data_IF_344694027096
#
_entry.id   IF_344694027096
#
_cell.length_a   1.000
_cell.length_b   1.000
_cell.length_c   1.000
_cell.angle_alpha   90.00
_cell.angle_beta   90.00
_cell.angle_gamma   90.00
#
_symmetry.space_group_name_H-M   'P 1'
#
loop_
_entity.id
_entity.type
_entity.pdbx_description
1 polymer ?
#
# COMPACT_ATOMS: atom_id res chain seq x y z
N UNK A 1 -15.06 3.96 28.62
CA UNK A 1 -15.44 3.14 28.74
C UNK A 1 -17.16 3.46 29.02
N UNK A 2 -17.70 4.28 29.07
CA UNK A 2 -19.65 3.71 29.20
C UNK A 2 -20.04 4.03 27.33
N UNK A 3 -18.67 4.68 26.60
CA UNK A 3 -19.29 5.39 24.75
C UNK A 3 -18.94 3.88 24.17
N UNK A 4 -18.57 2.81 24.75
CA UNK A 4 -17.87 1.24 23.88
C UNK A 4 -19.18 0.16 23.92
N UNK A 5 -19.61 0.35 25.37
CA UNK A 5 -21.00 -0.52 25.39
C UNK A 5 -22.40 0.14 24.38
N UNK A 6 -22.16 1.09 23.96
CA UNK A 6 -23.33 2.04 23.09
C UNK A 6 -22.75 1.72 21.72
N UNK A 7 -21.56 1.43 21.10
CA UNK A 7 -21.84 0.95 19.75
C UNK A 7 -22.04 -0.41 19.48
N UNK A 8 -22.64 -0.60 18.49
CA UNK A 8 -22.97 -2.03 17.53
C UNK A 8 -21.59 -2.95 17.50
N UNK A 9 -22.15 -4.41 17.73
CA UNK A 9 -21.07 -5.08 18.36
C UNK A 9 -19.84 -5.48 17.41
N UNK A 10 -20.03 -4.77 16.23
CA UNK A 10 -19.55 -5.16 14.86
C UNK A 10 -18.02 -3.78 15.25
N UNK A 11 -18.74 -2.54 15.93
CA UNK A 11 -17.54 -1.55 16.01
C UNK A 11 -17.04 -1.38 17.41
N UNK A 12 -17.25 -2.41 18.20
CA UNK A 12 -16.69 -2.95 19.52
C UNK A 12 -15.25 -3.27 19.51
N UNK A 13 -13.76 -2.03 19.95
CA UNK A 13 -12.13 -3.08 20.00
C UNK A 13 -12.55 -4.19 20.52
N UNK A 14 -11.95 -4.86 20.26
CA UNK A 14 -10.89 -6.23 20.76
C UNK A 14 -10.08 -5.77 21.87
N UNK A 15 -10.38 -6.91 23.12
CA UNK A 15 -9.30 -6.85 23.98
C UNK A 15 -7.79 -6.82 23.70
N UNK A 16 -7.08 -6.02 24.18
CA UNK A 16 -5.38 -6.44 23.36
C UNK A 16 -4.99 -7.77 23.56
N UNK A 17 -5.23 -8.63 24.98
CA UNK A 17 -4.98 -9.83 25.30
C UNK A 17 -6.10 -10.67 24.03
N UNK A 18 -6.75 -10.56 23.78
CA UNK A 18 -7.18 -11.73 22.38
C UNK A 18 -6.60 -11.26 21.69
N UNK A 19 -6.76 -9.75 21.20
CA UNK A 19 -5.87 -9.44 19.40
C UNK A 19 -4.31 -10.47 19.37
N UNK A 20 -3.73 -10.33 20.69
CA UNK A 20 -2.38 -10.97 20.77
C UNK A 20 -2.52 -12.44 20.23
N UNK A 21 -3.44 -13.15 21.52
CA UNK A 21 -3.52 -14.45 21.46
C UNK A 21 -4.16 -14.99 19.98
N UNK A 22 -5.05 -14.27 19.34
CA UNK A 22 -5.19 -14.76 17.69
C UNK A 22 -3.93 -14.37 16.88
N UNK A 23 -3.22 -13.32 16.93
CA UNK A 23 -2.29 -12.92 15.91
C UNK A 23 -1.17 -14.18 16.51
N UNK A 24 -0.66 -14.86 17.85
CA UNK A 24 0.21 -16.12 18.11
C UNK A 24 -0.52 -17.32 16.92
N UNK A 25 -1.64 -16.97 17.34
CA UNK A 25 -2.70 -18.48 17.14
C UNK A 25 -2.74 -18.66 15.03
N UNK A 26 -2.68 -17.63 14.51
CA UNK A 26 -2.70 -17.19 13.26
C UNK A 26 -1.29 -17.37 12.49
N UNK A 27 -0.29 -16.84 13.21
CA UNK A 27 1.38 -16.97 12.95
C UNK A 27 1.53 -18.50 13.22
N UNK A 28 1.23 -19.52 14.59
CA UNK A 28 1.55 -21.03 14.19
C UNK A 28 0.53 -21.68 13.25
N UNK A 29 -0.57 -20.92 12.97
CA UNK A 29 -1.57 -22.26 11.77
C UNK A 29 -0.78 -21.73 10.37
N UNK A 30 -0.88 -20.39 9.84
CA UNK A 30 -0.38 -19.85 8.35
C UNK A 30 0.54 -19.26 8.16
N UNK A 31 1.53 -18.86 9.05
CA UNK A 31 2.97 -18.34 8.78
C UNK A 31 4.18 -19.26 7.94
N UNK A 32 4.29 -18.94 6.83
CA UNK A 32 5.47 -19.63 6.39
C UNK A 32 6.79 -18.66 6.25
N UNK A 33 7.85 -18.91 6.93
CA UNK A 33 9.03 -17.98 7.56
C UNK A 33 9.44 -17.84 6.06
N UNK A 34 9.85 -18.61 5.56
CA UNK A 34 10.57 -18.97 3.53
C UNK A 34 10.40 -17.85 2.97
N UNK A 35 11.03 -17.07 2.36
CA UNK A 35 11.52 -15.77 1.09
C UNK A 35 10.44 -16.70 0.16
N UNK A 36 10.03 -17.59 -0.15
CA UNK A 36 9.06 -17.79 -1.64
C UNK A 36 7.66 -18.40 -0.86
N UNK A 37 7.44 -18.18 0.18
CA UNK A 37 5.92 -18.59 0.98
C UNK A 37 4.79 -17.46 -0.03
N UNK A 38 3.58 -18.49 0.23
CA UNK A 38 2.56 -18.30 -0.47
C UNK A 38 2.21 -17.82 0.98
N UNK A 39 2.16 -17.75 1.63
CA UNK A 39 1.01 -17.46 3.40
C UNK A 39 2.07 -16.26 4.35
N UNK A 40 2.18 -14.82 4.17
CA UNK A 40 2.41 -14.79 5.57
C UNK A 40 1.59 -14.12 6.54
N UNK A 41 1.89 -14.25 7.83
CA UNK A 41 1.25 -12.83 9.08
C UNK A 41 2.00 -12.03 9.22
N UNK A 42 1.43 -10.86 9.53
CA UNK A 42 2.02 -9.15 9.91
C UNK A 42 1.16 -9.08 11.28
N UNK A 43 1.99 -8.31 11.95
CA UNK A 43 1.02 -7.69 13.05
C UNK A 43 0.80 -6.26 12.33
N UNK A 44 -0.44 -5.74 12.22
CA UNK A 44 -1.39 -4.56 11.83
C UNK A 44 -1.98 -4.03 12.20
N UNK A 45 -2.13 -3.36 13.69
CA UNK A 45 -3.03 -2.39 14.31
C UNK A 45 -3.22 -1.18 13.20
N UNK A 46 -4.59 -1.01 12.91
CA UNK A 46 -5.14 0.05 11.55
C UNK A 46 -4.50 1.16 11.34
N UNK A 47 -4.67 2.00 12.86
CA UNK A 47 -3.76 2.83 13.12
C UNK A 47 -3.08 3.41 14.16
N UNK A 48 -1.83 3.49 14.40
CA UNK A 48 -0.28 3.65 15.43
C UNK A 48 -1.23 4.42 16.29
N UNK A 49 -1.30 6.00 16.22
CA UNK A 49 -1.94 6.68 16.98
C UNK A 49 -3.59 6.35 17.41
N UNK A 50 -4.34 5.98 17.03
CA UNK A 50 -5.83 5.76 17.22
C UNK A 50 -6.13 4.30 17.82
N UNK A 51 -5.50 3.47 17.48
CA UNK A 51 -6.10 1.74 17.46
C UNK A 51 -5.57 1.47 18.70
N UNK A 52 -4.46 1.23 19.63
CA UNK A 52 -4.02 1.37 20.64
C UNK A 52 -3.37 2.88 21.22
N UNK A 53 -3.24 2.09 22.58
CA UNK A 53 -2.38 2.68 24.01
C UNK A 53 -0.72 2.67 23.07
N UNK A 54 0.02 3.61 23.60
CA UNK A 54 1.66 3.70 23.04
C UNK A 54 1.69 2.32 23.60
N UNK A 55 1.73 2.05 25.25
CA UNK A 55 2.25 0.65 25.80
C UNK A 55 1.67 -0.72 25.23
N UNK A 56 0.94 -0.42 24.73
CA UNK A 56 -0.13 -1.94 23.97
C UNK A 56 0.80 -1.98 22.42
N UNK A 57 1.03 -0.71 21.66
CA UNK A 57 1.74 -0.47 20.95
C UNK A 57 3.54 -0.83 20.88
N UNK A 58 3.85 -0.57 21.54
CA UNK A 58 5.17 -1.27 21.93
C UNK A 58 5.11 -2.51 22.20
N UNK A 59 4.31 -3.02 23.25
CA UNK A 59 4.31 -4.52 22.90
C UNK A 59 3.78 -5.49 21.91
N UNK A 60 3.04 -4.75 21.15
CA UNK A 60 3.06 -5.36 19.97
C UNK A 60 3.98 -5.57 18.92
N UNK A 61 4.95 -4.67 18.77
CA UNK A 61 6.18 -4.52 18.15
C UNK A 61 7.25 -5.89 18.72
N UNK A 62 6.85 -5.66 20.03
CA UNK A 62 7.76 -7.02 20.23
C UNK A 62 7.37 -8.21 20.62
N UNK A 63 5.94 -8.73 20.66
CA UNK A 63 5.79 -9.80 20.43
C UNK A 63 5.71 -9.97 18.65
N UNK A 64 5.36 -9.22 18.02
CA UNK A 64 6.09 -9.04 16.25
C UNK A 64 6.88 -9.92 15.99
N UNK A 65 8.19 -9.01 16.80
CA UNK A 65 9.55 -9.58 16.33
C UNK A 65 9.90 -11.12 17.46
N UNK A 66 9.31 -10.91 18.47
CA UNK A 66 9.46 -12.27 19.14
C UNK A 66 8.96 -13.83 18.03
N UNK A 67 7.81 -13.19 17.72
CA UNK A 67 7.46 -14.22 16.34
C UNK A 67 7.90 -14.48 15.09
N UNK A 68 8.69 -13.31 14.61
CA UNK A 68 9.40 -13.48 13.59
C UNK A 68 8.73 -13.05 12.34
N UNK A 69 7.76 -12.03 12.70
CA UNK A 69 6.73 -11.16 11.73
C UNK A 69 6.94 -10.12 11.67
N UNK A 70 7.14 -9.51 10.43
CA UNK A 70 7.09 -8.55 9.85
C UNK A 70 5.49 -6.93 10.57
N UNK A 71 5.66 -5.95 10.75
CA UNK A 71 4.61 -5.03 11.15
C UNK A 71 4.27 -3.39 9.66
N UNK A 72 3.08 -3.63 10.13
CA UNK A 72 2.44 -3.09 8.92
C UNK A 72 0.93 -1.76 9.72
N UNK A 73 0.91 -0.60 9.42
CA UNK A 73 -0.08 0.52 9.64
C UNK A 73 -0.49 1.43 8.71
N UNK A 74 -1.37 2.25 8.78
CA UNK A 74 -2.04 3.59 8.09
C UNK A 74 -1.24 4.49 8.90
N UNK A 75 -0.14 5.26 8.32
CA UNK A 75 0.40 6.74 9.24
C UNK A 75 0.81 7.86 8.59
N UNK A 76 0.26 8.92 8.74
CA UNK A 76 0.70 10.38 8.19
C UNK A 76 0.34 10.43 7.19
N UNK A 77 -1.33 10.15 6.70
CA UNK A 77 -2.15 10.15 5.51
C UNK A 77 -2.35 11.54 5.38
N UNK A 78 -2.93 12.01 6.56
CA UNK A 78 -3.23 13.39 6.76
C UNK A 78 -2.94 14.80 7.40
N UNK A 79 -3.43 16.14 7.34
CA UNK A 79 -2.67 17.04 8.11
C UNK A 79 -3.61 16.94 9.63
N UNK A 80 -4.72 16.55 9.78
CA UNK A 80 -5.40 15.68 11.07
C UNK A 80 -4.41 14.71 11.73
N UNK A 81 -4.06 13.74 11.16
CA UNK A 81 -3.03 12.81 11.51
C UNK A 81 -1.70 13.32 12.40
N UNK A 82 -1.30 14.36 12.31
CA UNK A 82 -0.32 15.33 12.42
C UNK A 82 -0.81 16.06 13.60
N UNK A 83 -1.92 16.86 13.35
CA UNK A 83 -2.11 17.22 14.70
C UNK A 83 -2.48 16.62 15.91
N UNK A 84 -3.13 15.43 15.53
CA UNK A 84 -3.79 14.57 16.81
C UNK A 84 -2.48 13.80 17.18
N UNK A 85 -1.31 13.60 16.91
CA UNK A 85 0.25 13.00 17.33
C UNK A 85 0.60 14.25 18.54
N UNK A 86 0.59 15.64 17.49
CA UNK A 86 0.93 16.42 18.54
C UNK A 86 0.63 16.85 19.87
N UNK A 87 -1.16 16.91 19.88
CA UNK A 87 -2.27 17.05 20.99
C UNK A 87 -2.25 15.89 22.00
N UNK A 88 -1.34 14.73 21.12
CA UNK A 88 -1.95 13.60 22.12
C UNK A 88 -0.49 13.77 23.16
N UNK A 89 0.49 13.94 22.18
CA UNK A 89 1.97 13.05 22.24
C UNK A 89 3.01 14.16 22.56
N UNK A 90 2.90 15.39 22.07
CA UNK A 90 3.72 16.49 22.04
C UNK A 90 5.33 16.28 20.68
N UNK A 91 5.06 15.50 20.13
CA UNK A 91 5.41 14.74 18.91
C UNK A 91 4.97 14.68 17.89
N UNK A 92 5.65 14.11 16.57
CA UNK A 92 5.16 14.01 15.02
C UNK A 92 4.75 12.54 15.38
N UNK A 93 4.02 12.07 14.14
CA UNK A 93 3.36 10.63 14.26
C UNK A 93 4.71 9.88 14.14
N UNK A 94 5.65 10.13 13.21
CA UNK A 94 6.76 9.13 12.88
C UNK A 94 7.88 9.11 14.47
N UNK A 95 8.11 10.14 14.96
CA UNK A 95 8.83 10.23 16.58
C UNK A 95 8.24 9.21 17.59
N UNK A 96 6.26 9.68 17.39
CA UNK A 96 6.02 8.65 18.29
C UNK A 96 6.16 6.93 18.28
N UNK A 97 5.92 7.30 16.98
CA UNK A 97 6.32 4.99 16.19
C UNK A 97 7.70 5.20 17.05
N UNK A 98 8.76 5.83 16.33
CA UNK A 98 10.00 5.13 16.51
C UNK A 98 10.56 4.85 18.08
N UNK A 99 9.26 6.08 19.53
CA UNK A 99 9.38 5.58 20.54
C UNK A 99 8.83 4.87 20.73
N UNK A 100 8.05 4.14 20.56
CA UNK A 100 7.60 2.54 20.72
C UNK A 100 7.69 1.52 19.53
N UNK A 101 9.17 1.72 19.15
CA UNK A 101 9.59 0.33 18.61
C UNK A 101 8.95 0.24 17.08
N UNK A 102 8.24 1.46 16.47
CA UNK A 102 7.43 1.02 15.53
C UNK A 102 8.42 1.58 14.57
N UNK A 103 9.46 1.53 14.07
CA UNK A 103 10.09 2.12 12.92
C UNK A 103 11.21 0.68 13.12
N UNK A 104 11.74 0.34 11.49
CA UNK A 104 12.91 -0.56 11.13
C UNK A 104 12.76 -1.14 10.21
N UNK A 105 13.77 -1.90 9.16
CA UNK A 105 13.36 -2.74 8.29
C UNK A 105 12.15 -3.70 8.61
N UNK A 106 11.86 -3.75 9.78
CA UNK A 106 10.65 -5.05 9.29
C UNK A 106 9.37 -4.17 9.58
N UNK A 107 9.17 -2.86 9.61
CA UNK A 107 8.13 -1.88 9.77
C UNK A 107 8.18 -1.14 8.17
N UNK A 108 6.63 -1.44 7.35
CA UNK A 108 5.87 -0.81 6.52
C UNK A 108 5.11 0.02 6.96
N UNK A 109 5.00 1.47 6.31
CA UNK A 109 3.36 2.21 6.78
C UNK A 109 3.06 2.80 5.03
N UNK A 110 1.55 2.33 5.09
CA UNK A 110 0.33 2.82 3.96
C UNK A 110 0.88 4.50 4.46
N UNK A 111 0.40 5.47 2.72
CA UNK A 111 0.30 6.28 3.13
C UNK A 111 1.64 7.44 2.69
N UNK A 112 1.97 8.13 4.26
CA UNK A 112 3.15 8.57 4.73
C UNK A 112 2.97 10.05 3.83
N UNK A 113 1.94 10.60 3.60
CA UNK A 113 1.81 11.79 2.43
C UNK A 113 1.94 12.87 3.44
N UNK A 114 2.09 13.20 4.72
CA UNK A 114 2.17 14.01 5.33
C UNK A 114 3.57 14.22 6.36
N UNK A 115 5.11 13.95 5.77
CA UNK A 115 5.69 13.70 6.36
C UNK A 115 6.69 15.15 6.61
N UNK A 116 7.22 15.60 7.64
CA UNK A 116 7.96 16.76 7.69
C UNK A 116 9.49 16.06 7.27
N UNK A 117 10.78 16.52 6.47
CA UNK A 117 11.99 16.31 6.44
C UNK A 117 13.35 15.65 7.20
N UNK A 118 12.40 16.44 8.37
CA UNK A 118 13.47 15.17 9.42
C UNK A 118 13.13 13.73 10.29
N UNK A 119 11.59 13.50 9.48
CA UNK A 119 10.91 12.29 9.65
C UNK A 119 11.06 11.30 8.50
N UNK A 120 11.63 11.99 7.30
CA UNK A 120 11.76 11.31 6.08
C UNK A 120 13.32 10.73 6.11
N UNK A 121 13.94 11.64 7.11
CA UNK A 121 15.44 11.37 7.09
C UNK A 121 15.43 9.90 8.32
N UNK A 122 14.43 10.18 9.55
CA UNK A 122 14.95 9.32 10.59
C UNK A 122 13.76 7.55 10.04
N UNK A 123 12.85 7.51 8.96
CA UNK A 123 12.04 6.40 8.14
C UNK A 123 13.26 6.08 7.40
N UNK A 124 14.55 6.11 6.70
CA UNK A 124 15.51 6.52 5.87
C UNK A 124 16.74 5.55 6.35
N UNK A 125 17.18 6.64 7.70
CA UNK A 125 17.93 6.05 8.50
C UNK A 125 17.58 4.58 9.18
N UNK A 126 16.18 4.02 9.13
CA UNK A 126 15.99 2.77 9.98
C UNK A 126 15.45 1.72 8.89
N UNK A 127 15.27 2.22 7.61
CA UNK A 127 15.31 1.80 6.64
C UNK A 127 13.84 1.54 6.36
N UNK A 128 12.80 2.06 7.27
CA UNK A 128 11.42 1.69 6.99
C UNK A 128 10.53 1.70 5.96
N UNK A 129 9.47 1.39 5.27
CA UNK A 129 9.25 0.97 4.00
C UNK A 129 7.88 1.69 4.06
N UNK A 130 7.55 2.02 3.00
CA UNK A 130 6.12 2.54 2.50
C UNK A 130 5.69 1.67 1.30
N UNK A 131 4.14 1.39 1.40
CA UNK A 131 3.35 1.52 0.17
C UNK A 131 2.62 2.51 0.23
N UNK A 132 2.90 2.71 -1.31
CA UNK A 132 2.39 4.29 -1.88
C UNK A 132 1.04 3.89 -2.23
N UNK A 133 -0.30 4.25 -1.73
CA UNK A 133 -1.38 4.47 -2.29
C UNK A 133 -1.64 5.43 -3.26
N UNK A 134 -1.15 5.96 -4.46
CA UNK A 134 -1.49 7.33 -5.29
C UNK A 134 -2.91 7.45 -5.41
N UNK A 135 -3.79 6.55 -6.05
CA UNK A 135 -4.94 6.53 -6.48
C UNK A 135 -5.65 7.16 -4.75
N UNK A 136 -5.66 6.00 -3.60
CA UNK A 136 -6.26 6.33 -2.47
C UNK A 136 -6.35 7.75 -2.22
N UNK A 137 -4.59 7.90 -2.08
CA UNK A 137 -4.48 9.36 -1.52
C UNK A 137 -5.07 10.52 -2.66
N UNK A 138 -5.15 10.16 -3.67
CA UNK A 138 -5.71 11.28 -4.46
C UNK A 138 -7.52 11.11 -4.55
N UNK A 139 -7.66 10.42 -3.90
CA UNK A 139 -9.13 10.64 -4.34
C UNK A 139 -9.61 10.92 -2.43
N UNK A 140 -9.07 10.86 -2.03
CA UNK A 140 -9.67 11.48 -0.71
C UNK A 140 -8.61 12.97 -0.63
N UNK A 141 -8.13 12.90 -1.02
CA UNK A 141 -7.88 14.57 -1.08
C UNK A 141 -6.09 14.60 -0.20
N UNK A 142 -5.65 13.76 0.54
CA UNK A 142 -4.38 13.75 1.15
C UNK A 142 -3.26 14.27 0.42
N UNK A 143 -3.46 14.02 -0.67
CA UNK A 143 -2.33 14.33 -1.38
C UNK A 143 -0.93 13.60 -1.96
N UNK A 144 -0.12 13.62 -1.91
CA UNK A 144 1.48 13.23 -2.94
C UNK A 144 1.95 13.06 -1.88
N UNK A 145 2.39 11.39 -1.74
CA UNK A 145 3.71 11.39 -0.72
C UNK A 145 5.06 11.39 -2.35
N UNK A 146 6.04 11.94 -1.18
CA UNK A 146 7.40 12.45 -2.22
C UNK A 146 8.74 11.15 -2.05
N UNK A 147 8.29 9.96 -3.21
CA UNK A 147 8.87 8.85 -3.33
C UNK A 147 10.27 9.20 -3.04
N UNK A 148 10.83 10.12 -4.29
CA UNK A 148 11.62 10.53 -4.81
C UNK A 148 12.55 10.87 -3.40
N UNK A 149 12.09 12.03 -2.02
CA UNK A 149 12.86 12.22 -0.93
C UNK A 149 13.29 11.05 -0.06
N UNK A 150 12.08 9.88 -0.25
CA UNK A 150 11.89 8.73 0.70
C UNK A 150 13.06 7.87 0.37
N UNK A 151 13.09 7.71 -0.97
CA UNK A 151 13.99 6.56 -1.22
C UNK A 151 15.32 7.02 -1.45
N UNK A 152 15.33 8.44 -1.50
CA UNK A 152 16.53 8.93 -1.55
C UNK A 152 17.48 9.39 0.08
N UNK A 153 16.56 9.23 0.72
CA UNK A 153 16.71 9.15 2.64
C UNK A 153 16.80 7.39 2.95
N UNK A 154 17.16 6.72 1.69
CA UNK A 154 16.85 5.19 2.07
C UNK A 154 15.71 4.52 2.11
N UNK A 155 14.62 4.64 2.54
CA UNK A 155 13.66 4.03 2.24
C UNK A 155 13.66 3.06 1.27
N UNK A 156 12.66 1.96 1.45
CA UNK A 156 12.04 0.84 0.61
C UNK A 156 10.47 1.55 -0.18
N UNK A 157 10.74 1.76 -0.88
CA UNK A 157 9.36 1.93 -1.68
C UNK A 157 8.67 0.53 -2.13
N UNK A 158 7.57 0.80 -1.80
CA UNK A 158 6.49 -0.31 -2.53
C UNK A 158 5.19 0.75 -3.42
N UNK A 159 4.45 -0.22 -3.98
CA UNK A 159 3.24 0.30 -4.52
C UNK A 159 2.43 -0.44 -3.63
N UNK A 160 1.27 -0.12 -3.29
CA UNK A 160 -0.30 -0.44 -3.10
C UNK A 160 -1.51 -0.01 -3.25
N UNK A 161 -2.19 -0.21 -3.50
CA UNK A 161 -3.72 -0.20 -4.22
C UNK A 161 -4.72 0.04 -3.05
N UNK A 162 -4.50 0.28 -1.75
CA UNK A 162 -5.71 0.29 -1.14
C UNK A 162 -6.93 -0.82 -1.01
N UNK A 163 -7.45 -0.37 -0.17
CA UNK A 163 -9.11 -0.88 -0.48
C UNK A 163 -9.70 0.24 -1.51
N UNK A 164 -11.08 -1.04 -1.75
CA UNK A 164 -12.50 -0.37 -3.02
C UNK A 164 -13.05 0.79 -2.34
N UNK A 165 -13.15 1.05 -1.27
CA UNK A 165 -13.65 2.08 -0.54
C UNK A 165 -12.87 3.36 -0.79
N UNK A 166 -11.94 3.39 -1.05
CA UNK A 166 -10.67 4.43 -0.76
C UNK A 166 -10.00 4.71 -2.68
N UNK A 167 -10.55 3.26 -3.96
CA UNK A 167 -9.40 3.34 -4.80
C UNK A 167 -10.72 2.44 -5.75
N UNK A 168 -11.87 3.21 -6.68
CA UNK A 168 -12.77 2.30 -7.21
C UNK A 168 -11.94 1.15 -8.32
N UNK A 169 -10.88 1.70 -8.67
CA UNK A 169 -10.14 0.54 -9.58
C UNK A 169 -9.22 -0.18 -9.53
N UNK A 170 -8.76 -0.11 -8.12
CA UNK A 170 -8.02 -1.31 -7.33
C UNK A 170 -7.27 -2.35 -7.71
N UNK A 171 -6.05 -2.09 -8.77
CA UNK A 171 -5.50 -2.52 -9.97
C UNK A 171 -3.97 -1.72 -9.81
N UNK A 172 -3.20 -2.50 -10.30
CA UNK A 172 -1.88 -2.13 -10.42
C UNK A 172 -1.21 -1.94 -11.57
N UNK A 173 -2.02 -1.39 -12.86
CA UNK A 173 -1.93 -1.17 -13.73
C UNK A 173 -2.28 0.49 -13.66
N UNK A 174 -3.47 0.50 -13.02
CA UNK A 174 -4.07 1.78 -12.88
C UNK A 174 -3.17 2.44 -11.40
N UNK A 175 -2.41 2.17 -10.81
CA UNK A 175 -1.90 2.15 -9.67
C UNK A 175 -0.53 3.27 -9.94
N UNK A 176 0.10 1.83 -10.99
CA UNK A 176 1.72 2.13 -11.45
C UNK A 176 1.44 3.76 -12.38
N UNK A 177 0.51 3.14 -13.26
CA UNK A 177 0.66 4.29 -13.89
C UNK A 177 -0.04 5.84 -13.08
N UNK A 178 -0.37 5.57 -12.35
CA UNK A 178 -1.11 6.87 -11.44
C UNK A 178 0.17 7.59 -10.60
N UNK A 179 1.39 6.67 -9.97
CA UNK A 179 2.72 6.33 -9.39
C UNK A 179 3.62 7.26 -10.18
N UNK A 180 3.79 7.35 -11.58
CA UNK A 180 4.34 7.54 -12.77
C UNK A 180 3.91 8.94 -13.00
N UNK A 181 2.35 9.12 -13.24
CA UNK A 181 2.46 10.54 -13.67
C UNK A 181 2.13 11.76 -12.23
N UNK A 182 1.75 10.76 -10.89
CA UNK A 182 1.74 12.01 -9.58
C UNK A 182 3.04 11.92 -8.97
N UNK A 183 4.20 11.28 -9.04
CA UNK A 183 5.19 11.86 -8.92
C UNK A 183 5.97 13.06 -9.55
N UNK A 184 5.45 12.76 -10.97
CA UNK A 184 5.79 13.41 -12.35
C UNK A 184 5.13 15.29 -11.66
N UNK A 185 4.17 15.27 -11.45
CA UNK A 185 3.38 16.40 -11.24
C UNK A 185 3.76 16.79 -10.52
N UNK A 186 3.97 16.12 -8.80
CA UNK A 186 4.78 16.56 -7.92
C UNK A 186 5.66 17.44 -7.62
N UNK A 187 6.37 16.99 -8.32
CA UNK A 187 8.21 17.94 -9.00
C UNK A 187 7.19 19.36 -9.47
N UNK A 188 6.45 18.90 -10.82
CA UNK A 188 6.37 20.29 -11.76
C UNK A 188 5.76 21.13 -10.71
N UNK A 189 4.74 21.09 -9.71
CA UNK A 189 4.31 22.02 -9.10
C UNK A 189 5.03 23.00 -8.40
N UNK A 190 6.33 22.76 -8.50
CA UNK A 190 7.37 23.54 -7.71
C UNK A 190 7.86 24.14 -9.20
N UNK A 191 7.70 24.23 -10.34
CA UNK A 191 8.11 24.83 -10.93
C UNK A 191 6.91 26.37 -11.31
N UNK A 192 7.51 27.57 -10.80
CA UNK A 192 6.94 28.47 -10.73
C UNK A 192 7.34 29.58 -12.05
N UNK A 193 6.64 29.89 -12.92
CA UNK A 193 6.91 31.06 -13.71
C UNK A 193 7.24 32.14 -13.13
N UNK A 194 8.05 32.92 -13.56
CA UNK A 194 8.70 34.44 -12.97
C UNK A 194 8.73 35.60 -14.22
N UNK A 195 8.70 36.78 -14.19
CA UNK A 195 8.98 37.83 -15.19
C UNK A 195 10.08 37.47 -16.26
N UNK A 196 10.94 37.32 -15.88
CA UNK A 196 12.51 37.31 -16.44
C UNK A 196 13.07 35.68 -16.85
N UNK A 197 11.82 34.69 -16.89
CA UNK A 197 12.01 33.57 -17.09
C UNK A 197 12.11 32.33 -15.95
N UNK A 198 11.40 31.09 -15.38
CA UNK A 198 11.48 30.36 -14.12
C UNK A 198 12.49 30.15 -14.21
N UNK A 199 12.92 29.48 -13.22
CA UNK A 199 14.35 28.83 -12.60
C UNK A 199 14.40 27.54 -13.31
N UNK A 200 13.59 26.14 -12.89
CA UNK A 200 13.21 24.90 -13.48
C UNK A 200 11.62 24.56 -14.28
N UNK A 201 12.13 24.10 -15.58
CA UNK A 201 10.75 23.34 -15.97
C UNK A 201 11.27 21.92 -15.76
N UNK A 202 10.70 21.04 -14.79
CA UNK A 202 10.90 19.75 -14.24
C UNK A 202 10.13 18.84 -13.91
N UNK A 203 10.34 18.07 -13.91
CA UNK A 203 9.31 16.58 -13.22
C UNK A 203 9.44 15.33 -14.23
N UNK A 204 9.55 15.35 -15.19
CA UNK A 204 9.46 14.19 -16.01
C UNK A 204 10.57 13.55 -15.83
N UNK A 205 11.82 13.60 -14.84
CA UNK A 205 12.57 12.95 -14.36
C UNK A 205 12.10 12.33 -12.99
N UNK A 206 11.27 13.43 -12.55
CA UNK A 206 11.23 12.30 -11.08
C UNK A 206 10.44 10.77 -10.78
N UNK A 207 9.92 10.39 -12.04
CA UNK A 207 10.02 8.81 -11.79
C UNK A 207 10.14 8.19 -13.13
N UNK A 208 11.38 7.31 -13.17
CA UNK A 208 11.15 6.65 -14.85
C UNK A 208 10.14 5.77 -14.60
N UNK A 209 10.19 4.89 -15.46
CA UNK A 209 9.04 3.38 -15.72
C UNK A 209 9.29 2.34 -14.86
N UNK A 210 10.99 2.53 -15.14
CA UNK A 210 11.72 1.27 -14.64
C UNK A 210 12.06 1.61 -13.04
N UNK A 211 11.76 2.61 -12.47
CA UNK A 211 11.87 3.02 -10.81
C UNK A 211 10.06 2.29 -10.22
N UNK A 212 9.55 2.71 -11.46
CA UNK A 212 8.11 2.74 -10.74
C UNK A 212 7.68 0.98 -10.84
N UNK A 213 8.18 -0.14 -12.16
CA UNK A 213 8.35 -1.29 -12.38
C UNK A 213 8.81 -1.48 -10.79
N UNK A 214 10.37 -0.97 -10.71
CA UNK A 214 11.09 -1.83 -9.52
C UNK A 214 9.90 -1.41 -7.75
N UNK A 215 9.39 -0.14 -7.92
CA UNK A 215 8.51 -0.26 -6.67
C UNK A 215 7.18 -1.14 -6.74
N UNK A 216 7.08 -1.34 -7.53
CA UNK A 216 5.56 -2.02 -8.10
C UNK A 216 6.00 -3.87 -7.62
N UNK A 217 7.12 -4.25 -7.89
CA UNK A 217 7.82 -6.06 -7.61
C UNK A 217 8.45 -5.30 -6.98
N UNK A 218 10.09 -5.74 -6.69
CA UNK A 218 11.03 -6.23 -6.16
C UNK A 218 10.73 -5.17 -4.47
N UNK A 219 10.35 -3.98 -4.88
CA UNK A 219 9.69 -3.09 -3.41
C UNK A 219 9.14 -3.82 -2.68
N UNK A 220 7.49 -4.02 -3.38
CA UNK A 220 6.95 -4.87 -2.50
C UNK A 220 7.21 -5.96 -2.05
N UNK A 221 8.03 -6.88 -2.59
CA UNK A 221 8.77 -8.05 -2.13
C UNK A 221 9.26 -7.86 -0.87
N UNK A 222 10.58 -6.75 -0.91
CA UNK A 222 11.21 -6.85 -0.01
C UNK A 222 10.78 -6.44 1.29
N UNK A 223 9.42 -5.22 1.28
CA UNK A 223 8.78 -4.84 2.89
C UNK A 223 7.99 -6.47 2.99
N UNK A 224 7.47 -7.53 1.99
CA UNK A 224 7.24 -8.61 2.42
C UNK A 224 8.43 -9.53 3.26
N UNK A 225 9.36 -9.41 2.74
CA UNK A 225 10.23 -10.39 3.41
C UNK A 225 10.13 -11.58 2.58
N UNK A 226 9.96 -11.16 0.44
CA UNK A 226 9.81 -12.26 -0.30
C UNK A 226 10.93 -12.12 -1.23
N UNK A 227 12.24 -12.68 -0.74
CA UNK A 227 13.40 -12.24 -1.66
C UNK A 227 13.79 -13.24 -2.83
N UNK A 228 12.74 -14.36 -2.57
CA UNK A 228 12.32 -15.16 -3.87
C UNK A 228 11.54 -14.90 -4.78
N UNK A 229 11.09 -13.53 -4.78
CA UNK A 229 9.87 -13.00 -5.99
C UNK A 229 10.57 -11.76 -5.97
N UNK A 230 9.85 -10.71 -7.65
CA UNK A 230 9.65 -9.68 -7.70
C UNK A 230 11.11 -9.26 -8.30
N UNK A 231 11.74 -10.31 -8.80
CA UNK A 231 13.21 -9.87 -10.10
C UNK A 231 12.86 -11.13 -11.33
N UNK A 232 13.22 -11.00 -12.41
CA UNK A 232 13.01 -12.45 -13.74
C UNK A 232 14.89 -13.03 -13.39
N UNK A 233 15.00 -13.53 -12.16
CA UNK A 233 16.37 -13.72 -12.43
C UNK A 233 16.84 -15.34 -12.10
N UNK A 234 17.60 -15.89 -12.74
CA UNK A 234 17.92 -17.31 -12.34
C UNK A 234 18.08 -17.69 -10.63
N UNK A 235 16.82 -18.41 -10.01
CA UNK A 235 16.84 -18.76 -8.87
C UNK A 235 15.73 -18.23 -8.20
N UNK A 236 15.12 -16.94 -8.66
CA UNK A 236 14.04 -16.75 -8.32
C UNK A 236 12.71 -17.51 -8.29
N UNK A 237 11.93 -17.54 -8.12
CA UNK A 237 10.09 -18.04 -8.33
C UNK A 237 9.95 -17.57 -9.42
N UNK A 238 9.17 -18.32 -10.61
CA UNK A 238 8.70 -17.81 -11.84
C UNK A 238 7.19 -17.50 -11.67
N UNK A 239 7.31 -16.13 -11.16
CA UNK A 239 5.99 -15.04 -10.95
C UNK A 239 6.00 -14.26 -12.22
N UNK A 240 5.74 -14.41 -12.75
CA UNK A 240 5.54 -13.77 -14.16
C UNK A 240 3.80 -13.33 -14.36
N UNK A 241 4.14 -12.30 -15.46
CA UNK A 241 3.39 -11.58 -16.46
C UNK A 241 3.27 -11.10 -17.83
N UNK A 242 3.02 -11.95 -18.27
CA UNK A 242 3.77 -11.54 -20.44
C UNK A 242 1.73 -10.96 -20.29
N UNK A 243 2.23 -9.59 -20.96
CA UNK A 243 1.43 -8.62 -21.75
C UNK A 243 1.48 -8.36 -23.18
N UNK A 244 0.26 -8.48 -23.80
CA UNK A 244 0.07 -8.48 -25.04
C UNK A 244 -0.15 -6.96 -25.30
N UNK A 245 0.66 -6.60 -26.51
CA UNK A 245 0.51 -4.86 -26.22
C UNK A 245 0.16 -4.83 -28.26
N UNK A 246 -1.32 -5.03 -28.66
CA UNK A 246 -2.27 -5.26 -29.38
C UNK A 246 -3.22 -4.29 -29.63
N UNK A 247 -3.12 -3.68 -28.76
CA UNK A 247 -4.27 -2.58 -28.81
C UNK A 247 -3.71 -1.45 -29.35
N UNK A 248 -4.76 -0.33 -29.72
CA UNK A 248 -4.65 0.82 -30.65
C UNK A 248 -3.51 1.73 -29.76
N UNK A 249 -3.62 1.57 -28.17
CA UNK A 249 -2.76 2.81 -27.52
C UNK A 249 -1.73 2.60 -27.45
N UNK A 250 -1.21 1.44 -27.64
CA UNK A 250 0.31 0.98 -28.08
C UNK A 250 1.07 1.27 -29.19
N UNK A 251 0.30 1.93 -30.46
CA UNK A 251 0.91 1.62 -31.56
C UNK A 251 1.18 3.41 -31.83
N UNK A 252 2.85 3.15 -32.56
CA UNK A 252 3.12 3.75 -32.14
C UNK A 252 4.35 4.59 -30.92
N UNK A 253 4.34 3.86 -30.08
CA UNK A 253 5.60 3.31 -28.64
C UNK A 253 6.91 2.73 -29.81
N UNK A 254 7.78 4.03 -29.71
CA UNK A 254 9.42 3.75 -30.15
C UNK A 254 9.85 2.46 -28.86
N UNK A 255 9.19 2.44 -27.55
CA UNK A 255 9.83 1.54 -26.83
C UNK A 255 8.30 0.69 -26.18
N UNK A 256 8.08 -0.13 -26.73
CA UNK A 256 6.79 -1.05 -26.33
C UNK A 256 7.10 -1.28 -24.78
N UNK A 257 8.04 -1.57 -23.83
CA UNK A 257 8.03 -2.14 -22.62
C UNK A 257 7.65 -1.01 -21.66
N UNK A 258 7.60 0.05 -21.98
CA UNK A 258 6.91 1.22 -21.09
C UNK A 258 5.20 1.36 -20.81
N UNK A 259 4.71 0.70 -22.03
CA UNK A 259 3.38 0.28 -22.55
C UNK A 259 2.32 0.37 -21.30
N UNK A 260 2.71 -0.76 -20.21
CA UNK A 260 1.61 -1.52 -19.44
C UNK A 260 1.60 -0.42 -18.39
N UNK A 261 2.73 0.85 -18.41
CA UNK A 261 2.80 1.59 -17.18
C UNK A 261 2.51 2.61 -17.85
N UNK A 262 2.81 3.28 -18.89
CA UNK A 262 2.83 4.34 -19.43
C UNK A 262 1.89 4.92 -20.50
N UNK A 263 1.28 3.70 -20.97
CA UNK A 263 -0.05 3.80 -22.05
C UNK A 263 -1.69 4.26 -21.34
N UNK A 264 -1.75 4.21 -19.94
CA UNK A 264 -3.19 3.88 -19.46
C UNK A 264 -4.11 2.81 -19.90
N UNK A 265 -4.93 2.77 -19.20
CA UNK A 265 -5.83 1.67 -19.16
C UNK A 265 -5.24 0.35 -18.79
N UNK A 266 -6.09 -1.02 -19.12
CA UNK A 266 -5.43 -2.03 -18.86
C UNK A 266 -4.98 -3.17 -20.31
N UNK A 267 -3.53 -3.39 -20.20
CA UNK A 267 -2.66 -4.15 -20.96
C UNK A 267 -3.77 -5.66 -20.83
N UNK A 268 -3.72 -6.08 -21.92
CA UNK A 268 -3.88 -7.93 -22.02
C UNK A 268 -2.98 -8.48 -21.27
N UNK A 269 -3.57 -9.41 -20.63
CA UNK A 269 -2.90 -10.25 -19.82
C UNK A 269 -2.87 -11.49 -20.47
N UNK A 270 -1.79 -12.15 -21.58
CA UNK A 270 -2.03 -12.99 -22.20
C UNK A 270 -1.55 -14.37 -21.48
N UNK A 271 -0.48 -14.44 -20.42
CA UNK A 271 -0.33 -15.37 -19.52
C UNK A 271 -0.24 -14.48 -18.40
N UNK A 272 -0.20 -15.22 -17.09
CA UNK A 272 -0.21 -15.57 -15.47
C UNK A 272 0.41 -16.42 -14.93
N UNK A 273 1.47 -16.23 -14.61
CA UNK A 273 2.23 -17.42 -13.15
C UNK A 273 2.38 -16.65 -12.19
N UNK A 274 2.18 -17.73 -11.17
CA UNK A 274 2.70 -17.79 -9.94
C UNK A 274 3.52 -19.35 -9.38
N UNK A 275 4.76 -18.98 -9.09
CA UNK A 275 5.48 -20.48 -9.15
C UNK A 275 5.91 -21.32 -10.08
N UNK A 276 5.45 -20.95 -11.36
CA UNK A 276 5.61 -20.90 -12.32
C UNK A 276 4.61 -22.00 -12.93
N UNK A 277 3.47 -21.92 -12.00
CA UNK A 277 1.66 -22.64 -12.78
C UNK A 277 1.57 -21.29 -12.68
N UNK A 278 0.64 -21.77 -14.40
CA UNK A 278 -0.21 -20.84 -15.14
C UNK A 278 -1.39 -20.70 -14.22
N UNK A 279 -1.92 -19.14 -13.86
CA UNK A 279 -2.86 -18.82 -13.28
C UNK A 279 -3.68 -18.36 -14.08
N UNK A 280 -4.01 -17.23 -15.10
CA UNK A 280 -4.59 -16.82 -15.69
C UNK A 280 -4.23 -17.05 -17.89
N UNK A 281 -4.93 -17.03 -18.27
CA UNK A 281 -4.17 -17.18 -20.07
C UNK A 281 -5.62 -16.27 -20.19
N UNK A 282 -5.06 -15.41 -21.47
CA UNK A 282 -5.65 -14.64 -22.11
C UNK A 282 -6.89 -13.88 -21.74
N UNK A 283 -6.99 -13.25 -20.43
CA UNK A 283 -7.53 -12.71 -19.22
C UNK A 283 -8.60 -13.29 -18.79
N UNK A 284 -8.38 -14.91 -18.93
CA UNK A 284 -9.38 -15.73 -18.09
C UNK A 284 -8.69 -16.56 -17.19
N UNK A 285 -9.27 -16.49 -15.75
CA UNK A 285 -9.11 -17.27 -14.81
C UNK A 285 -9.28 -18.18 -14.89
N UNK A 286 -8.50 -19.83 -14.84
CA UNK A 286 -9.44 -20.89 -14.99
C UNK A 286 -10.45 -21.37 -13.86
N UNK A 287 -11.49 -21.68 -14.00
CA UNK A 287 -12.65 -22.18 -13.45
C UNK A 287 -13.51 -21.04 -12.47
N UNK A 288 -13.45 -19.96 -13.57
CA UNK A 288 -14.43 -18.87 -12.70
C UNK A 288 -14.74 -18.17 -13.92
N UNK A 289 -16.76 -18.30 -13.41
CA UNK A 289 -17.55 -17.60 -14.17
C UNK A 289 -17.47 -15.75 -13.59
N UNK A 290 -17.01 -15.53 -14.45
CA UNK A 290 -16.84 -13.93 -14.26
C UNK A 290 -18.47 -13.65 -14.35
N UNK A 291 -19.65 -13.41 -15.13
CA UNK A 291 -20.54 -13.22 -15.39
C UNK A 291 -21.69 -13.76 -14.08
N UNK A 292 -21.14 -14.87 -13.78
CA UNK A 292 -21.95 -15.10 -12.26
C UNK A 292 -21.53 -14.64 -10.99
N UNK A 293 -20.24 -14.43 -10.99
CA UNK A 293 -19.33 -13.80 -9.94
C UNK A 293 -19.69 -12.00 -10.15
N UNK A 294 -19.67 -11.57 -10.92
CA UNK A 294 -20.74 -10.07 -11.24
C UNK A 294 -21.86 -9.99 -10.73
N UNK A 295 -23.36 -11.39 -10.95
CA UNK A 295 -24.55 -10.97 -10.38
C UNK A 295 -24.25 -11.31 -8.86
N UNK A 296 -23.51 -12.30 -8.47
CA UNK A 296 -23.38 -12.35 -6.87
C UNK A 296 -22.96 -11.10 -6.39
N UNK A 297 -21.82 -10.30 -6.93
CA UNK A 297 -21.05 -8.90 -6.33
C UNK A 297 -22.44 -7.96 -6.35
N UNK A 298 -23.57 -7.81 -7.44
CA UNK A 298 -24.73 -7.07 -7.27
C UNK A 298 -25.62 -7.68 -6.40
N UNK A 299 -25.93 -9.19 -5.94
CA UNK A 299 -27.01 -9.14 -4.71
C UNK A 299 -26.28 -8.53 -3.44
N UNK A 300 -24.80 -8.59 -3.04
CA UNK A 300 -24.20 -8.43 -2.04
C UNK A 300 -24.42 -7.05 -1.79
N UNK A 301 -24.18 -6.48 -3.10
CA UNK A 301 -24.00 -4.70 -3.08
C UNK A 301 -25.60 -4.51 -2.53
N UNK A 302 -26.67 -4.77 -3.25
CA UNK A 302 -28.19 -4.76 -2.91
C UNK A 302 -28.75 -4.95 -1.57
N UNK A 303 -27.86 -6.00 -1.12
CA UNK A 303 -27.82 -6.31 0.31
C UNK A 303 -27.54 -5.37 1.38
N UNK A 304 -26.38 -5.00 0.91
CA UNK A 304 -25.82 -4.37 1.35
C UNK A 304 -26.18 -2.65 2.05
N UNK A 305 -26.87 -2.54 0.76
CA UNK A 305 -27.90 -0.85 0.44
C UNK A 305 -29.10 -0.99 1.45
N UNK A 306 -29.84 -2.23 1.08
CA UNK A 306 -31.13 -2.24 1.70
C UNK A 306 -30.59 -2.53 3.31
N UNK A 307 -29.51 -3.47 4.00
CA UNK A 307 -29.21 -2.89 5.80
C UNK A 307 -29.17 -1.72 5.53
N UNK A 308 -27.76 -1.19 5.28
CA UNK A 308 -27.60 0.41 5.14
C UNK A 308 -29.07 1.65 5.81
N UNK A 309 -29.97 1.08 5.14
CA UNK A 309 -31.30 2.00 4.85
C UNK A 309 -32.27 1.47 6.49
N UNK A 310 -32.06 0.37 6.51
CA UNK A 310 -32.89 -0.34 7.49
C UNK A 310 -32.01 0.54 8.85
N UNK A 311 -31.01 0.49 8.38
CA UNK A 311 -30.04 1.32 9.94
C UNK A 311 -30.14 2.70 10.03
N UNK A 312 -30.11 3.19 9.35
CA UNK A 312 -30.42 5.09 8.75
C UNK A 312 -31.69 5.01 9.95
N UNK A 313 -33.01 4.32 9.45
CA UNK A 313 -34.35 4.38 10.04
C UNK A 313 -34.31 4.01 11.34
N UNK A 314 -33.51 3.36 12.66
CA UNK A 314 -32.89 3.20 13.61
C UNK A 314 -32.44 3.70 14.76
N UNK A 315 -31.37 4.61 13.60
CA UNK A 315 -30.25 5.72 14.35
C UNK A 315 -31.28 7.12 14.26
#
# INVERSE_FOLDING_TARGET
>A
RGLESELPQALRPEKFEDYMADIEHLVLRYHQPDSNAFRKIVMAPTSTLHSTTAQQLRESAKIARKLGIRMHSHLSETVDYLDAARAKFGMTPVQFCAEQDWIGSDVWFAHLVKLLPEEIQLLGQTQTGIAHCPQSNARLGSGIADLVALEQAGMTISIGVDGAGSNEAADMLSETHAAWLLQRARKGVLATPQYEGGQFEGGADAASIEEVIRWGTVGGAKILGLDQVGTIEVGQQADLVIYQLDDPRYFGLHDMAIGPVASGGRAHIKAMFVAGKMVMENDQIPDLDMMELGWQAKQAVKLLQQRSVEMAKIA
#
